data_IF_771664274076
#
_entry.id   IF_771664274076
#
_cell.length_a   1.000
_cell.length_b   1.000
_cell.length_c   1.000
_cell.angle_alpha   90.00
_cell.angle_beta   90.00
_cell.angle_gamma   90.00
#
_symmetry.space_group_name_H-M   'P 1'
#
loop_
_entity.id
_entity.type
_entity.pdbx_description
1 polymer ?
#
# COMPACT_ATOMS: atom_id res chain seq x y z
N UNK A 1 28.61 1.81 20.13
CA UNK A 1 28.41 3.42 20.34
C UNK A 1 26.80 3.22 20.10
N UNK A 2 25.76 3.65 20.43
CA UNK A 2 24.47 4.02 19.76
C UNK A 2 24.54 5.48 19.38
N UNK A 3 23.61 5.57 17.69
CA UNK A 3 23.60 6.76 17.18
C UNK A 3 22.44 7.24 17.77
N UNK A 4 22.68 8.77 18.04
CA UNK A 4 21.53 9.18 18.48
C UNK A 4 21.12 10.35 16.92
N UNK A 5 19.43 10.20 17.12
CA UNK A 5 19.35 11.36 15.92
C UNK A 5 18.21 12.86 16.96
N UNK A 6 18.98 13.46 16.63
CA UNK A 6 17.88 14.48 16.89
C UNK A 6 16.92 15.26 16.16
N UNK A 7 16.28 15.25 16.72
CA UNK A 7 14.92 16.22 15.79
C UNK A 7 14.19 17.04 16.37
N UNK A 8 15.12 18.51 15.92
CA UNK A 8 14.41 19.64 15.74
C UNK A 8 12.84 20.68 16.02
N UNK A 9 12.93 21.11 16.74
CA UNK A 9 11.13 22.28 16.55
C UNK A 9 10.05 21.17 17.10
N UNK A 10 10.51 20.48 18.07
CA UNK A 10 9.63 19.22 18.44
C UNK A 10 8.56 19.77 19.65
N UNK A 11 7.52 19.47 19.24
CA UNK A 11 6.17 20.21 20.12
C UNK A 11 5.58 19.33 20.91
N UNK A 12 5.34 19.46 22.28
CA UNK A 12 4.71 18.07 22.83
C UNK A 12 2.91 18.77 22.44
N UNK A 13 2.49 17.66 21.86
CA UNK A 13 1.33 17.43 21.65
C UNK A 13 0.28 16.67 22.99
N UNK A 14 0.72 15.81 23.39
CA UNK A 14 0.11 15.26 24.53
C UNK A 14 1.46 14.75 25.37
N UNK A 15 0.97 13.63 26.47
CA UNK A 15 1.77 13.11 27.02
C UNK A 15 2.37 12.10 26.17
N UNK A 16 3.88 11.74 25.98
CA UNK A 16 4.22 10.71 24.68
C UNK A 16 3.62 10.93 23.44
N UNK A 17 3.46 12.20 22.99
CA UNK A 17 2.83 12.63 21.34
C UNK A 17 3.48 14.04 21.11
N UNK A 18 4.45 13.99 20.31
CA UNK A 18 4.87 15.14 19.71
C UNK A 18 4.63 15.41 18.24
N UNK A 19 4.53 16.56 17.77
CA UNK A 19 4.64 17.28 16.56
C UNK A 19 6.23 18.19 16.00
N UNK A 20 6.80 17.55 15.12
CA UNK A 20 7.82 17.93 14.58
C UNK A 20 7.77 18.51 13.18
N UNK A 21 9.09 18.55 12.72
CA UNK A 21 9.61 18.66 10.79
C UNK A 21 10.89 17.63 10.71
N UNK A 22 10.25 16.49 9.61
CA UNK A 22 11.08 15.93 9.03
C UNK A 22 10.74 15.41 7.58
N UNK A 23 11.83 15.84 6.67
CA UNK A 23 11.36 15.37 5.06
C UNK A 23 11.15 13.95 5.30
N UNK A 24 10.41 13.90 4.03
CA UNK A 24 9.80 11.99 3.67
C UNK A 24 11.17 11.32 3.27
N UNK A 25 12.17 12.12 2.91
CA UNK A 25 13.10 11.50 2.13
C UNK A 25 13.78 10.93 3.80
N UNK A 26 14.31 11.72 4.63
CA UNK A 26 14.92 11.22 5.94
C UNK A 26 14.03 10.38 6.84
N UNK A 27 12.36 10.45 6.87
CA UNK A 27 11.86 9.54 7.58
C UNK A 27 12.13 8.24 7.25
N UNK A 28 12.17 8.27 5.37
CA UNK A 28 12.21 6.76 4.85
C UNK A 28 14.22 6.51 5.83
N UNK A 29 15.06 7.05 5.64
CA UNK A 29 16.30 7.03 6.20
C UNK A 29 15.58 6.08 7.64
N UNK A 30 15.18 6.10 8.41
CA UNK A 30 14.79 5.63 9.82
C UNK A 30 14.11 4.17 9.53
N UNK A 31 13.51 3.67 8.34
CA UNK A 31 12.95 2.42 8.47
C UNK A 31 11.42 2.44 7.10
N UNK A 32 11.98 1.26 6.56
CA UNK A 32 10.68 0.99 5.47
C UNK A 32 9.10 1.32 6.45
N UNK A 33 8.19 2.21 5.62
CA UNK A 33 7.48 2.37 6.65
C UNK A 33 6.01 1.80 5.69
N UNK A 34 5.14 1.08 6.97
CA UNK A 34 4.15 0.61 6.10
C UNK A 34 3.30 1.01 5.16
N UNK A 35 3.06 1.93 5.35
CA UNK A 35 1.81 3.25 4.83
C UNK A 35 2.75 4.58 4.36
N UNK A 36 2.09 4.98 3.19
CA UNK A 36 2.57 6.00 2.65
C UNK A 36 1.60 6.99 2.18
N UNK A 37 0.77 7.13 2.86
CA UNK A 37 -1.06 7.70 2.94
C UNK A 37 -0.74 8.99 3.66
N UNK A 38 -1.60 10.14 2.90
CA UNK A 38 -1.98 11.52 3.62
C UNK A 38 -0.61 12.81 3.84
N UNK A 39 -1.05 13.38 4.22
CA UNK A 39 0.07 14.57 4.45
C UNK A 39 1.63 14.60 5.13
N UNK A 40 1.07 13.85 6.46
CA UNK A 40 1.85 13.58 7.50
C UNK A 40 2.88 12.44 7.73
N UNK A 41 4.10 12.44 8.18
CA UNK A 41 4.34 11.19 8.53
C UNK A 41 4.56 10.92 9.93
N UNK A 42 4.10 9.37 10.10
CA UNK A 42 3.94 9.00 11.86
C UNK A 42 5.52 8.32 12.20
N UNK A 43 5.95 8.33 12.93
CA UNK A 43 6.40 7.02 14.03
C UNK A 43 6.61 6.75 15.07
N UNK A 44 7.00 5.76 15.59
CA UNK A 44 6.58 5.22 16.76
C UNK A 44 8.12 4.74 17.31
N UNK A 45 9.14 5.27 18.25
CA UNK A 45 9.82 5.12 19.10
C UNK A 45 9.64 4.98 21.01
N UNK A 46 10.72 3.71 20.83
CA UNK A 46 11.30 3.11 22.14
C UNK A 46 11.99 4.49 23.05
N UNK A 47 11.55 4.89 24.06
CA UNK A 47 12.05 5.71 24.91
C UNK A 47 12.97 6.51 24.67
N UNK A 48 11.85 7.74 24.04
CA UNK A 48 12.61 8.91 23.39
C UNK A 48 12.85 9.32 24.59
N UNK A 49 13.96 10.94 24.55
CA UNK A 49 14.21 11.75 25.38
C UNK A 49 13.97 12.70 25.12
N UNK A 50 12.83 13.73 25.64
CA UNK A 50 12.23 15.10 25.15
C UNK A 50 13.13 15.99 26.14
N UNK A 51 13.65 17.38 25.31
CA UNK A 51 14.87 18.13 26.43
C UNK A 51 13.41 19.45 26.06
N UNK A 52 12.30 19.60 26.94
CA UNK A 52 11.77 21.18 26.46
C UNK A 52 11.85 22.37 26.86
N UNK A 53 13.34 22.40 27.06
CA UNK A 53 14.13 23.78 27.24
C UNK A 53 15.12 23.98 25.42
N UNK A 54 15.16 23.04 24.66
CA UNK A 54 15.44 23.15 23.75
C UNK A 54 14.66 22.92 22.06
N UNK A 55 13.39 22.30 22.68
CA UNK A 55 12.52 21.91 21.90
C UNK A 55 13.17 20.56 21.21
N UNK A 56 13.62 19.69 21.50
CA UNK A 56 14.13 18.97 20.86
C UNK A 56 13.78 17.39 21.31
N UNK A 57 13.59 16.50 20.24
CA UNK A 57 13.34 14.94 20.64
C UNK A 57 14.71 14.59 20.53
N UNK A 58 15.33 13.55 21.39
CA UNK A 58 16.29 12.88 21.07
C UNK A 58 15.73 10.99 20.91
N UNK A 59 16.26 10.66 19.57
CA UNK A 59 15.39 9.44 19.46
C UNK A 59 17.17 8.54 18.78
N UNK A 60 16.32 6.89 19.10
CA UNK A 60 17.42 5.79 18.72
C UNK A 60 17.23 5.75 17.22
N UNK A 61 17.82 5.60 15.50
CA UNK A 61 17.25 5.01 14.76
C UNK A 61 16.51 3.61 14.71
N UNK A 62 17.56 2.65 15.72
CA UNK A 62 17.21 1.44 15.50
C UNK A 62 16.60 0.76 16.96
N UNK A 63 15.57 2.02 17.50
CA UNK A 63 14.08 1.91 18.30
C UNK A 63 12.95 2.54 17.67
N UNK A 64 13.11 3.00 16.32
CA UNK A 64 12.39 3.98 15.65
C UNK A 64 11.16 2.77 14.37
N UNK A 65 10.18 2.83 14.47
CA UNK A 65 8.97 2.34 13.46
C UNK A 65 8.31 3.17 12.98
N UNK A 66 9.12 3.15 11.60
CA UNK A 66 8.21 3.84 10.43
C UNK A 66 6.13 3.56 10.30
N UNK A 67 5.61 3.81 10.55
CA UNK A 67 4.29 3.49 11.00
C UNK A 67 3.78 4.40 9.30
N UNK A 68 4.16 5.77 8.99
CA UNK A 68 3.41 5.94 7.89
C UNK A 68 4.58 7.20 7.32
N UNK A 69 4.41 7.33 5.97
CA UNK A 69 5.15 8.13 5.63
C UNK A 69 4.30 9.49 4.40
N UNK A 70 4.60 10.95 4.67
CA UNK A 70 3.44 11.66 4.42
C UNK A 70 4.26 12.13 3.20
N UNK A 71 3.44 13.18 2.60
CA UNK A 71 4.12 14.15 1.60
C UNK A 71 4.32 15.78 2.07
N UNK A 72 4.28 16.11 3.34
CA UNK A 72 5.17 17.00 3.33
C UNK A 72 5.77 16.49 4.74
N UNK A 73 6.30 17.84 4.81
CA UNK A 73 7.40 17.72 6.23
C UNK A 73 7.18 17.36 7.70
N UNK A 74 5.51 17.41 7.84
CA UNK A 74 4.97 17.40 9.04
C UNK A 74 5.31 15.92 9.77
N UNK A 75 5.37 16.00 10.72
CA UNK A 75 5.66 14.66 11.66
C UNK A 75 5.29 14.86 13.10
N UNK A 76 4.66 13.43 13.16
CA UNK A 76 4.14 13.10 14.36
C UNK A 76 4.86 12.00 15.16
N UNK A 77 5.16 11.58 16.24
CA UNK A 77 6.21 10.97 16.87
C UNK A 77 5.53 10.53 18.11
N UNK A 78 5.23 9.38 18.41
CA UNK A 78 4.47 8.40 19.62
C UNK A 78 5.25 7.65 20.09
N UNK A 79 5.65 8.24 21.29
CA UNK A 79 6.33 7.19 22.35
C UNK A 79 5.17 5.84 22.33
N UNK A 80 6.40 4.79 22.49
CA UNK A 80 5.63 3.20 22.89
C UNK A 80 6.28 2.94 24.04
N UNK A 81 7.00 3.68 24.62
CA UNK A 81 7.23 2.94 26.34
C UNK A 81 8.90 2.84 26.10
N UNK A 82 8.97 1.80 27.64
CA UNK A 82 10.26 1.23 27.07
C UNK A 82 10.31 -0.54 26.55
N UNK A 83 10.81 -0.68 26.11
CA UNK A 83 10.77 -2.13 26.25
C UNK A 83 11.18 -3.37 27.30
N UNK A 84 10.72 -3.42 28.00
CA UNK A 84 10.22 -4.37 29.30
C UNK A 84 11.09 -5.74 28.75
N UNK A 85 12.21 -6.16 28.71
CA UNK A 85 12.50 -7.45 28.14
C UNK A 85 12.24 -8.00 26.77
N UNK A 86 12.90 -8.61 26.40
CA UNK A 86 13.30 -9.38 25.08
C UNK A 86 11.93 -10.23 25.01
N UNK A 87 10.91 -10.13 25.17
CA UNK A 87 9.76 -10.41 24.44
C UNK A 87 9.78 -10.63 22.71
N UNK A 88 10.54 -11.64 22.62
CA UNK A 88 10.57 -11.50 20.71
C UNK A 88 8.68 -11.16 20.73
N UNK A 89 8.82 -9.61 19.73
CA UNK A 89 7.85 -9.85 19.19
C UNK A 89 7.30 -10.63 18.38
N UNK A 90 5.67 -10.82 19.00
CA UNK A 90 5.00 -12.03 18.15
C UNK A 90 5.21 -11.44 16.69
N UNK A 91 5.60 -12.89 16.10
CA UNK A 91 5.32 -12.16 14.44
C UNK A 91 3.84 -12.18 14.26
N UNK A 92 2.59 -12.19 14.93
CA UNK A 92 1.91 -11.68 15.08
C UNK A 92 1.38 -9.97 14.70
N UNK A 93 2.17 -9.05 14.77
CA UNK A 93 2.01 -7.78 14.94
C UNK A 93 2.78 -7.14 13.45
N UNK A 94 3.42 -8.27 12.62
CA UNK A 94 3.71 -7.95 11.36
C UNK A 94 2.35 -7.60 10.69
N UNK A 95 2.63 -6.71 9.76
CA UNK A 95 1.87 -6.31 9.20
C UNK A 95 1.89 -7.17 7.59
N UNK A 96 1.83 -8.27 7.93
CA UNK A 96 1.52 -9.14 6.69
C UNK A 96 0.33 -9.39 6.25
N UNK A 97 -0.28 -8.71 5.83
CA UNK A 97 -1.78 -8.42 5.44
C UNK A 97 -1.98 -9.93 4.87
N UNK A 98 -3.00 -10.47 6.30
CA UNK A 98 -3.08 -11.32 6.37
C UNK A 98 -3.59 -12.23 4.47
N UNK A 99 -3.94 -13.43 4.25
CA UNK A 99 -4.42 -13.65 2.92
C UNK A 99 -5.93 -13.64 3.47
N UNK A 100 -7.02 -13.12 2.79
CA UNK A 100 -8.60 -12.67 3.31
C UNK A 100 -8.86 -11.85 3.59
N UNK A 101 -7.86 -10.69 4.10
CA UNK A 101 -8.22 -9.01 4.56
C UNK A 101 -8.27 -8.12 3.13
N UNK A 102 -9.31 -7.58 3.28
CA UNK A 102 -9.09 -6.17 2.20
C UNK A 102 -8.17 -4.83 3.26
N UNK A 103 -7.35 -4.37 2.49
CA UNK A 103 -6.62 -2.91 3.15
C UNK A 103 -7.22 -2.24 2.70
N UNK A 104 -6.60 -0.87 3.30
CA UNK A 104 -6.63 0.54 3.13
C UNK A 104 -6.70 1.18 1.61
N UNK A 105 -5.84 0.41 0.76
CA UNK A 105 -5.42 0.52 -0.33
C UNK A 105 -6.18 0.38 -1.37
N UNK A 106 -7.15 -1.26 -1.14
CA UNK A 106 -8.49 -1.60 -1.55
C UNK A 106 -9.43 -0.62 -1.57
N UNK A 107 -9.69 -0.20 -0.19
CA UNK A 107 -10.72 0.37 -0.35
C UNK A 107 -10.57 1.60 -0.72
N UNK A 108 -9.73 2.28 -0.92
CA UNK A 108 -9.56 3.57 -1.91
C UNK A 108 -9.67 3.37 -3.14
N UNK A 109 -9.28 2.35 -3.87
CA UNK A 109 -9.33 1.54 -5.15
C UNK A 109 -10.79 1.43 -5.88
N UNK A 110 -11.34 1.60 -4.66
CA UNK A 110 -13.07 0.75 -4.65
C UNK A 110 -14.12 2.33 -4.79
N UNK A 111 -13.27 3.20 -3.75
CA UNK A 111 -14.04 4.99 -3.43
C UNK A 111 -13.47 5.59 -4.80
N UNK A 112 -12.47 5.00 -5.52
CA UNK A 112 -12.26 5.66 -6.52
C UNK A 112 -12.76 5.50 -8.11
N UNK A 113 -13.43 4.03 -8.12
CA UNK A 113 -14.21 3.50 -8.96
C UNK A 113 -15.60 4.25 -8.79
N UNK A 114 -16.45 4.23 -7.69
CA UNK A 114 -17.32 5.15 -7.20
C UNK A 114 -17.77 6.49 -7.67
N UNK A 115 -16.08 7.39 -7.53
CA UNK A 115 -15.90 8.64 -7.72
C UNK A 115 -15.92 8.68 -9.02
N UNK A 116 -15.47 8.19 -10.09
CA UNK A 116 -15.29 8.25 -10.93
C UNK A 116 -16.46 7.57 -11.98
N UNK A 117 -17.30 7.73 -11.06
CA UNK A 117 -18.59 7.23 -11.92
C UNK A 117 -18.85 5.86 -12.80
N UNK A 118 -18.06 4.49 -12.30
CA UNK A 118 -18.12 3.26 -13.13
C UNK A 118 -19.58 2.87 -13.17
N UNK A 119 -20.04 2.30 -14.03
CA UNK A 119 -21.01 1.57 -14.14
C UNK A 119 -21.23 0.89 -12.60
N UNK A 120 -22.62 0.40 -11.93
CA UNK A 120 -22.71 -0.52 -10.90
C UNK A 120 -22.09 -1.87 -10.84
N UNK A 121 -22.64 -2.51 -12.06
CA UNK A 121 -21.74 -4.09 -12.57
C UNK A 121 -20.13 -3.89 -12.57
N UNK A 122 -19.52 -2.55 -13.20
CA UNK A 122 -18.03 -3.23 -13.00
C UNK A 122 -17.71 -2.33 -11.51
N UNK A 123 -18.11 -1.67 -10.82
CA UNK A 123 -17.92 -1.83 -9.38
C UNK A 123 -17.78 -3.09 -8.99
N UNK A 124 -19.05 -3.99 -8.83
CA UNK A 124 -19.03 -4.97 -7.89
C UNK A 124 -18.15 -5.87 -8.63
N UNK A 125 -17.63 -5.85 -10.05
CA UNK A 125 -16.58 -6.87 -10.81
C UNK A 125 -15.65 -5.98 -10.26
N UNK A 126 -15.24 -4.81 -9.92
CA UNK A 126 -14.40 -4.38 -8.85
C UNK A 126 -14.28 -5.17 -7.39
N UNK A 127 -15.19 -5.32 -7.15
CA UNK A 127 -15.50 -6.02 -5.76
C UNK A 127 -14.69 -7.19 -5.54
N UNK A 128 -15.43 -8.04 -6.45
CA UNK A 128 -15.02 -9.52 -6.68
C UNK A 128 -14.02 -9.99 -7.11
N UNK A 129 -13.42 -8.94 -8.05
CA UNK A 129 -11.79 -9.10 -8.49
C UNK A 129 -10.98 -8.91 -7.08
N UNK A 130 -10.67 -7.77 -6.47
CA UNK A 130 -10.27 -7.53 -5.40
C UNK A 130 -10.48 -8.70 -4.61
N UNK A 131 -11.49 -8.81 -3.41
CA UNK A 131 -11.88 -9.98 -2.89
C UNK A 131 -11.06 -11.44 -2.87
N UNK A 132 -11.66 -11.77 -4.16
CA UNK A 132 -10.75 -12.68 -4.80
C UNK A 132 -9.21 -13.04 -5.11
N UNK A 133 -8.57 -11.97 -5.17
CA UNK A 133 -7.10 -11.48 -4.64
C UNK A 133 -7.12 -11.69 -3.55
N UNK A 134 -7.26 -10.93 -3.00
CA UNK A 134 -6.89 -11.19 -1.25
C UNK A 134 -7.07 -12.41 -0.65
N UNK A 135 -8.51 -13.60 -1.05
CA UNK A 135 -8.41 -14.51 -0.53
C UNK A 135 -7.34 -15.92 -0.80
N UNK A 136 -6.34 -15.36 -2.09
CA UNK A 136 -5.64 -16.24 -2.10
C UNK A 136 -3.66 -15.49 -2.04
N UNK A 137 -4.10 -14.24 -2.27
CA UNK A 137 -2.63 -13.14 -2.09
C UNK A 137 -2.19 -12.31 -1.08
N UNK A 138 -1.48 -11.98 -0.21
CA UNK A 138 -1.50 -10.72 0.40
C UNK A 138 -1.02 -9.48 -0.59
N UNK A 139 -1.44 -8.16 0.21
CA UNK A 139 -1.21 -6.99 -0.44
C UNK A 139 -2.00 -6.17 -1.21
N UNK A 140 -2.26 -4.92 -1.31
CA UNK A 140 -3.03 -3.75 -1.33
C UNK A 140 -2.87 -3.17 -2.96
N UNK A 141 -3.92 -2.77 -3.07
CA UNK A 141 -4.32 -1.54 -4.64
C UNK A 141 -3.14 -0.78 -3.99
N UNK A 142 -1.95 0.22 -4.75
CA UNK A 142 -1.69 1.32 -4.91
C UNK A 142 -2.03 2.29 -5.77
N UNK A 143 -2.13 3.43 -5.75
CA UNK A 143 -2.79 4.62 -6.71
C UNK A 143 -1.23 4.70 -7.24
N UNK A 144 -1.45 4.93 -8.58
CA UNK A 144 -0.27 5.51 -9.68
C UNK A 144 -0.81 6.77 -10.52
N UNK A 145 -0.50 7.18 -10.94
CA UNK A 145 -0.38 8.16 -12.31
C UNK A 145 -1.70 7.70 -13.02
N UNK A 146 -2.66 8.55 -13.69
CA UNK A 146 -3.57 8.49 -14.49
C UNK A 146 -4.63 7.42 -14.25
N UNK A 147 -5.22 7.45 -13.01
CA UNK A 147 -6.57 6.56 -12.16
C UNK A 147 -5.81 5.40 -12.60
N UNK A 148 -4.09 4.98 -12.98
CA UNK A 148 -3.56 3.42 -12.80
C UNK A 148 -3.45 2.83 -10.92
N UNK A 149 -3.91 2.21 -10.89
CA UNK A 149 -4.12 1.18 -9.38
C UNK A 149 -2.97 0.03 -9.53
N UNK A 150 -2.41 -0.29 -8.99
CA UNK A 150 -1.11 -1.39 -8.79
C UNK A 150 -1.18 -2.56 -7.64
N UNK A 151 -1.23 -3.91 -7.86
CA UNK A 151 -1.55 -4.76 -6.92
C UNK A 151 0.30 -4.46 -6.36
N UNK A 152 0.18 -4.35 -4.94
CA UNK A 152 1.66 -3.94 -4.05
C UNK A 152 1.83 -5.40 -3.27
N UNK A 153 2.49 -5.85 -3.15
CA UNK A 153 4.27 -5.52 -3.67
C UNK A 153 4.72 -6.22 -5.03
N UNK A 154 3.45 -7.21 -5.39
CA UNK A 154 4.08 -7.93 -6.37
C UNK A 154 3.92 -7.78 -7.68
N UNK A 155 3.08 -6.65 -8.08
CA UNK A 155 3.17 -5.65 -9.22
C UNK A 155 2.34 -6.95 -10.18
N UNK A 156 1.74 -7.62 -10.15
CA UNK A 156 1.36 -8.72 -11.07
C UNK A 156 -0.11 -8.23 -11.94
N UNK A 157 -0.82 -7.30 -11.19
CA UNK A 157 -1.98 -6.79 -11.66
C UNK A 157 -1.48 -5.39 -11.87
N UNK A 158 -2.03 -4.21 -12.73
CA UNK A 158 -3.02 -2.96 -12.73
C UNK A 158 -4.10 -2.68 -13.38
N UNK A 159 -5.35 -2.02 -12.61
CA UNK A 159 -6.32 -1.39 -13.18
C UNK A 159 -6.65 0.23 -13.42
N UNK A 160 -6.67 0.23 -14.88
CA UNK A 160 -6.94 1.94 -14.83
C UNK A 160 -8.26 1.90 -15.51
N UNK A 161 -8.63 2.78 -14.29
CA UNK A 161 -10.40 3.17 -14.43
C UNK A 161 -10.16 3.87 -15.78
N UNK A 162 -11.57 3.83 -16.69
CA UNK A 162 -11.68 4.41 -17.60
C UNK A 162 -12.92 4.91 -17.62
N UNK A 163 -13.11 6.26 -17.57
CA UNK A 163 -14.54 6.73 -16.85
C UNK A 163 -15.46 6.48 -18.30
N UNK A 164 -14.89 7.58 -19.49
CA UNK A 164 -15.22 8.12 -20.19
C UNK A 164 -16.35 6.52 -21.37
N UNK A 165 -15.65 5.58 -21.29
CA UNK A 165 -16.24 4.22 -21.63
C UNK A 165 -16.88 3.58 -21.34
N UNK A 166 -16.90 3.70 -19.64
CA UNK A 166 -17.44 2.91 -18.82
C UNK A 166 -16.58 1.61 -18.60
N UNK A 167 -15.26 0.89 -18.22
CA UNK A 167 -14.28 0.09 -18.38
C UNK A 167 -13.23 -0.05 -17.50
N UNK A 168 -12.50 -0.94 -17.18
CA UNK A 168 -10.83 -0.95 -17.15
C UNK A 168 -10.17 -1.11 -17.97
N UNK A 169 -9.20 -0.41 -18.08
CA UNK A 169 -7.91 -1.58 -18.80
C UNK A 169 -7.19 -1.81 -17.94
N UNK A 170 -6.85 -3.64 -17.93
CA UNK A 170 -6.06 -4.53 -17.22
C UNK A 170 -5.02 -5.00 -17.23
N UNK A 171 -3.99 -4.61 -17.01
CA UNK A 171 -2.62 -5.09 -17.15
C UNK A 171 -2.23 -6.09 -16.35
N UNK A 172 -1.97 -7.08 -16.73
CA UNK A 172 -1.41 -8.65 -16.34
C UNK A 172 0.58 -8.98 -16.37
N UNK A 173 0.63 -9.52 -15.66
CA UNK A 173 2.21 -10.15 -15.55
C UNK A 173 1.57 -11.21 -16.75
N UNK A 174 2.64 -11.62 -17.45
CA UNK A 174 2.66 -12.96 -18.85
C UNK A 174 2.43 -12.64 -20.19
N UNK A 175 2.80 -13.24 -20.72
CA UNK A 175 2.63 -13.23 -22.38
C UNK A 175 0.85 -13.92 -23.30
N UNK A 176 0.37 -13.07 -23.65
CA UNK A 176 -1.11 -13.77 -24.09
C UNK A 176 -1.15 -15.04 -23.92
N UNK A 177 -0.10 -15.78 -24.77
CA UNK A 177 0.19 -16.92 -24.59
C UNK A 177 -0.66 -18.31 -23.83
N UNK A 178 0.11 -17.67 -22.44
CA UNK A 178 -0.25 -18.27 -21.29
C UNK A 178 -1.86 -18.10 -20.68
N UNK A 179 -2.27 -17.91 -21.15
CA UNK A 179 -3.97 -17.55 -20.71
C UNK A 179 -5.25 -17.87 -21.53
N UNK A 180 -6.08 -18.25 -20.65
CA UNK A 180 -6.95 -18.75 -21.57
C UNK A 180 -8.26 -18.20 -20.99
N UNK A 181 -8.77 -17.24 -22.50
CA UNK A 181 -10.46 -16.93 -21.64
C UNK A 181 -11.27 -16.66 -23.07
N UNK A 182 -12.47 -16.64 -23.11
CA UNK A 182 -12.91 -16.58 -24.36
C UNK A 182 -13.49 -15.35 -24.24
N UNK A 183 -13.91 -15.01 -23.23
CA UNK A 183 -14.83 -13.41 -23.60
C UNK A 183 -14.07 -12.34 -23.20
N UNK A 184 -12.33 -12.54 -23.44
CA UNK A 184 -11.45 -11.56 -23.46
C UNK A 184 -10.83 -11.24 -24.51
N UNK A 185 -10.39 -10.19 -25.21
CA UNK A 185 -9.23 -9.88 -26.56
C UNK A 185 -7.96 -9.71 -25.70
N UNK A 186 -7.27 -10.41 -25.41
CA UNK A 186 -6.27 -10.39 -24.62
C UNK A 186 -4.85 -10.09 -25.65
N UNK A 187 -4.26 -9.10 -25.25
CA UNK A 187 -3.40 -8.65 -26.07
C UNK A 187 -1.45 -8.82 -25.59
N UNK A 188 -0.64 -8.74 -26.18
CA UNK A 188 0.93 -8.24 -25.79
C UNK A 188 0.47 -6.72 -25.22
N UNK A 189 1.22 -6.02 -24.52
CA UNK A 189 1.96 -5.16 -23.47
C UNK A 189 3.27 -5.34 -23.58
N UNK A 190 3.34 -3.99 -22.87
CA UNK A 190 5.03 -3.71 -22.76
C UNK A 190 5.97 -4.92 -21.99
N UNK A 191 7.08 -5.54 -22.55
CA UNK A 191 7.90 -6.30 -22.32
C UNK A 191 7.36 -7.82 -22.01
N UNK A 192 7.09 -8.07 -20.57
CA UNK A 192 6.98 -9.35 -20.15
C UNK A 192 4.94 -9.15 -19.65
N UNK A 193 3.97 -7.78 -19.95
CA UNK A 193 2.79 -7.80 -19.73
C UNK A 193 1.89 -8.03 -21.01
N UNK A 194 0.92 -8.30 -20.46
CA UNK A 194 -0.56 -8.51 -21.32
C UNK A 194 -1.63 -7.86 -20.88
N UNK A 195 -2.64 -7.02 -21.80
CA UNK A 195 -3.42 -6.28 -21.10
C UNK A 195 -4.59 -6.66 -22.16
N UNK A 196 -5.70 -6.37 -21.46
CA UNK A 196 -7.75 -6.41 -22.32
C UNK A 196 -7.73 -5.41 -21.28
N UNK A 197 -9.24 -5.44 -21.78
CA UNK A 197 -10.38 -4.52 -21.60
C UNK A 197 -11.53 -5.25 -20.74
N UNK A 198 -11.80 -5.01 -19.54
CA UNK A 198 -13.26 -5.51 -18.81
C UNK A 198 -13.81 -4.47 -19.13
N UNK A 199 -15.32 -4.77 -19.41
CA UNK A 199 -16.31 -3.51 -19.59
C UNK A 199 -17.99 -4.43 -19.36
N UNK A 200 -17.93 -5.46 -19.05
CA UNK A 200 -18.97 -6.42 -18.73
C UNK A 200 -18.91 -7.65 -17.43
N UNK A 201 -20.20 -7.82 -17.16
CA UNK A 201 -20.11 -8.64 -15.82
C UNK A 201 -19.71 -10.25 -16.26
N UNK A 202 -20.54 -10.67 -17.64
CA UNK A 202 -20.03 -11.49 -18.23
C UNK A 202 -18.16 -12.22 -18.71
N UNK A 203 -17.50 -11.44 -18.68
CA UNK A 203 -16.01 -10.96 -18.54
C UNK A 203 -15.54 -11.15 -17.20
N UNK A 204 -16.24 -11.53 -15.92
CA UNK A 204 -15.47 -10.86 -14.64
C UNK A 204 -15.04 -12.84 -14.42
N UNK A 205 -15.53 -13.49 -14.80
CA UNK A 205 -14.66 -14.79 -14.35
C UNK A 205 -13.87 -15.00 -15.68
N UNK A 206 -13.78 -14.73 -16.38
CA UNK A 206 -12.89 -14.62 -17.12
C UNK A 206 -11.45 -13.99 -17.16
N UNK A 207 -11.80 -12.48 -16.23
CA UNK A 207 -10.62 -11.72 -15.86
C UNK A 207 -10.00 -12.41 -14.37
N UNK A 208 -11.49 -12.53 -13.65
CA UNK A 208 -10.38 -13.77 -12.73
C UNK A 208 -9.08 -14.65 -12.89
N UNK A 209 -9.61 -15.17 -13.87
CA UNK A 209 -8.82 -16.61 -14.23
C UNK A 209 -7.50 -15.71 -14.67
N UNK A 210 -7.45 -15.34 -15.43
CA UNK A 210 -5.77 -14.64 -16.07
C UNK A 210 -5.61 -13.76 -14.83
N UNK A 211 -6.20 -12.83 -14.12
CA UNK A 211 -5.47 -12.27 -13.11
C UNK A 211 -4.83 -13.27 -12.27
N UNK A 212 -5.46 -14.23 -11.80
CA UNK A 212 -4.72 -15.25 -10.71
C UNK A 212 -3.57 -15.86 -11.24
N UNK A 213 -3.94 -16.45 -12.63
CA UNK A 213 -2.64 -16.83 -13.34
C UNK A 213 -1.72 -16.12 -13.60
N UNK A 214 -1.73 -14.83 -13.63
CA UNK A 214 -0.96 -13.82 -13.34
C UNK A 214 0.04 -13.60 -12.49
N UNK A 215 -1.03 -13.74 -11.20
CA UNK A 215 -0.03 -13.74 -9.93
C UNK A 215 0.78 -15.08 -9.79
N UNK A 216 0.09 -15.99 -9.88
CA UNK A 216 1.22 -17.62 -10.56
C UNK A 216 2.70 -17.64 -10.85
N UNK A 217 2.37 -16.47 -12.02
CA UNK A 217 3.50 -16.52 -12.94
C UNK A 217 4.55 -15.32 -12.45
N UNK A 218 3.57 -14.21 -11.56
CA UNK A 218 4.71 -13.63 -11.25
C UNK A 218 5.82 -13.94 -9.69
N UNK A 219 5.21 -14.69 -9.01
CA UNK A 219 5.16 -15.14 -7.86
C UNK A 219 6.23 -16.62 -7.61
N UNK A 220 6.28 -17.29 -8.55
CA UNK A 220 6.59 -18.13 -9.08
C UNK A 220 8.16 -18.09 -9.66
N UNK A 221 9.10 -16.98 -8.82
CA UNK A 221 9.83 -16.43 -9.59
C UNK A 221 11.57 -16.38 -8.96
#
# INVERSE_FOLDING_TARGET
MALELVIGAAKSVATGLWSANLTPADVRRLGEARLAIGRRSIIGVLGPTYESAMHRLLIQPAKTTVFNVGDTDELFVIDLGEAKGTTQVPASFIGVQSVGAMSNGDALFLSACEREQLPSHLIEAAHKIIGSIRAKYAGQMKEGKARKWVNYPDNFLALVIQPRDGSFAVHVWGRPDKFHAQSLDIKRDRSRYSRFKLSSQSQVDDALRVILESARLCTGR
#
